data_IF_141111969090
#
_entry.id   IF_141111969090
#
_cell.length_a   1.000
_cell.length_b   1.000
_cell.length_c   1.000
_cell.angle_alpha   90.00
_cell.angle_beta   90.00
_cell.angle_gamma   90.00
#
_symmetry.space_group_name_H-M   'P 1'
#
loop_
_entity.id
_entity.type
_entity.pdbx_description
1 polymer ?
#
# COMPACT_ATOMS: atom_id res chain seq x y z
N UNK A 1 -7.24 -0.82 -7.25
CA UNK A 1 -8.96 -0.20 -6.95
C UNK A 1 -9.46 0.17 -8.03
N UNK A 2 -11.45 0.00 -7.68
CA UNK A 2 -12.03 0.28 -8.79
C UNK A 2 -13.02 1.55 -7.95
N UNK A 3 -12.97 2.53 -8.18
CA UNK A 3 -13.02 3.95 -7.20
C UNK A 3 -14.38 4.10 -7.79
N UNK A 4 -15.67 3.96 -8.02
CA UNK A 4 -16.53 4.49 -8.63
C UNK A 4 -18.20 3.94 -7.78
N UNK A 5 -19.04 4.59 -7.63
CA UNK A 5 -20.44 4.35 -7.28
C UNK A 5 -20.77 3.05 -7.34
N UNK A 6 -20.40 2.84 -8.95
CA UNK A 6 -21.15 1.76 -9.43
C UNK A 6 -20.02 0.28 -9.50
N UNK A 7 -20.87 -0.51 -9.44
CA UNK A 7 -19.59 -1.83 -9.62
C UNK A 7 -19.56 -2.03 -11.40
N UNK A 8 -18.45 -2.90 -11.80
CA UNK A 8 -18.68 -3.41 -12.75
C UNK A 8 -18.51 -4.96 -12.81
N UNK A 9 -19.17 -5.31 -13.35
CA UNK A 9 -19.19 -7.00 -12.93
C UNK A 9 -18.17 -7.37 -13.60
N UNK A 10 -17.95 -6.92 -15.10
CA UNK A 10 -16.51 -7.77 -15.34
C UNK A 10 -15.14 -7.04 -14.40
N UNK A 11 -15.26 -6.75 -13.46
CA UNK A 11 -13.92 -6.43 -12.74
C UNK A 11 -14.39 -6.97 -11.08
N UNK A 12 -15.45 -7.48 -11.29
CA UNK A 12 -15.31 -8.87 -9.94
C UNK A 12 -14.67 -9.51 -9.70
N UNK A 13 -14.05 -9.65 -8.40
CA UNK A 13 -12.90 -10.66 -8.17
C UNK A 13 -11.44 -10.30 -8.66
N UNK A 14 -11.53 -9.21 -9.32
CA UNK A 14 -10.28 -8.49 -10.27
C UNK A 14 -9.99 -7.79 -9.36
N UNK A 15 -10.42 -6.49 -9.12
CA UNK A 15 -10.19 -5.27 -8.21
C UNK A 15 -10.50 -5.27 -6.94
N UNK A 16 -10.19 -4.41 -5.90
CA UNK A 16 -10.85 -4.04 -4.93
C UNK A 16 -11.96 -2.81 -4.91
N UNK A 17 -13.32 -3.37 -5.01
CA UNK A 17 -14.07 -1.71 -5.22
C UNK A 17 -14.21 -0.81 -4.37
N UNK A 18 -14.30 0.09 -4.49
CA UNK A 18 -14.16 1.11 -3.35
C UNK A 18 -15.51 2.43 -3.83
N UNK A 19 -16.46 2.56 -3.39
CA UNK A 19 -17.44 3.13 -3.68
C UNK A 19 -16.91 4.75 -3.29
N UNK A 20 -16.67 4.99 -2.44
CA UNK A 20 -16.34 6.60 -1.82
C UNK A 20 -15.18 6.87 -2.44
N UNK A 21 -15.28 8.50 -2.91
CA UNK A 21 -14.54 8.90 -3.94
C UNK A 21 -12.85 9.33 -2.80
N UNK A 22 -11.74 9.28 -3.62
CA UNK A 22 -10.91 9.03 -2.92
C UNK A 22 -10.08 10.40 -3.59
N UNK A 23 -9.59 11.34 -2.70
CA UNK A 23 -8.42 12.56 -2.71
C UNK A 23 -7.02 11.67 -3.29
N UNK A 24 -7.03 11.59 -4.66
CA UNK A 24 -6.08 11.71 -5.25
C UNK A 24 -4.19 11.63 -4.75
N UNK A 25 -4.33 13.58 -4.30
CA UNK A 25 -3.41 13.88 -3.74
C UNK A 25 -3.00 13.46 -2.56
N UNK A 26 -3.64 13.34 -1.31
CA UNK A 26 -3.52 12.54 -0.31
C UNK A 26 -3.21 11.81 -0.17
N UNK A 27 -3.51 10.63 -0.79
CA UNK A 27 -3.36 9.11 -1.68
C UNK A 27 -2.05 9.08 -1.86
N UNK A 28 -1.73 9.68 -2.93
CA UNK A 28 -0.40 9.69 -3.08
C UNK A 28 0.55 9.79 -2.54
N UNK A 29 0.89 11.15 -1.08
CA UNK A 29 1.45 11.15 -0.51
C UNK A 29 1.69 10.42 0.62
N UNK A 30 0.72 10.11 0.64
CA UNK A 30 0.61 8.33 1.58
C UNK A 30 1.32 7.45 1.56
N UNK A 31 1.45 7.21 -0.20
CA UNK A 31 1.94 6.25 -0.71
C UNK A 31 3.37 6.46 -0.45
N UNK A 32 4.09 7.74 -1.08
CA UNK A 32 5.27 8.25 -0.93
C UNK A 32 6.16 8.17 0.78
N UNK A 33 5.16 8.46 1.72
CA UNK A 33 5.35 7.96 3.13
C UNK A 33 5.86 6.93 3.51
N UNK A 34 5.69 5.96 2.60
CA UNK A 34 6.33 4.65 2.88
C UNK A 34 7.28 3.98 2.43
N UNK A 35 7.65 5.07 1.38
CA UNK A 35 9.26 4.84 1.04
C UNK A 35 10.35 4.83 1.97
N UNK A 36 11.18 3.78 1.63
CA UNK A 36 12.44 3.86 2.65
C UNK A 36 12.63 2.66 3.57
N UNK A 37 13.55 2.87 4.26
CA UNK A 37 13.56 1.84 5.34
C UNK A 37 13.09 2.47 6.83
N UNK A 38 12.15 1.32 7.38
CA UNK A 38 11.02 1.29 8.38
C UNK A 38 10.49 0.22 9.19
N UNK A 39 10.09 0.21 10.17
CA UNK A 39 9.96 -0.93 10.89
C UNK A 39 8.10 -1.18 10.29
N UNK A 40 8.16 -1.63 9.61
CA UNK A 40 6.65 -2.03 9.07
C UNK A 40 5.60 -3.02 10.05
N UNK A 41 5.91 -3.37 11.21
CA UNK A 41 5.15 -3.77 11.89
C UNK A 41 3.95 -3.39 12.39
N UNK A 42 3.59 -2.11 12.23
CA UNK A 42 2.61 -1.24 12.35
C UNK A 42 1.62 -1.53 11.01
N UNK A 43 1.98 -2.29 9.79
CA UNK A 43 1.11 -2.68 8.91
C UNK A 43 1.17 -3.94 8.43
N UNK A 44 1.41 -4.51 9.55
CA UNK A 44 1.13 -6.56 9.42
C UNK A 44 -0.14 -6.89 10.04
N UNK A 45 -0.12 -8.46 9.61
CA UNK A 45 -1.06 -8.87 10.39
C UNK A 45 -0.20 -9.94 10.98
N UNK A 46 -0.68 -10.22 12.49
CA UNK A 46 0.00 -11.06 13.04
C UNK A 46 -0.21 -12.85 12.63
N UNK A 47 0.51 -13.75 12.64
CA UNK A 47 0.40 -14.73 12.36
C UNK A 47 1.26 -15.45 11.48
N UNK A 48 3.11 -14.99 10.98
CA UNK A 48 3.61 -16.05 10.73
C UNK A 48 5.01 -15.23 11.38
N UNK A 49 5.66 -15.47 11.81
CA UNK A 49 6.85 -15.66 12.56
C UNK A 49 8.05 -14.85 11.58
N UNK A 50 8.86 -14.19 11.70
CA UNK A 50 9.36 -13.29 11.29
C UNK A 50 10.69 -12.68 12.29
N UNK A 51 12.15 -12.80 11.69
CA UNK A 51 13.21 -12.50 12.33
C UNK A 51 13.34 -10.94 12.46
N UNK A 52 12.95 -9.96 11.25
CA UNK A 52 12.69 -8.83 11.64
C UNK A 52 11.38 -8.27 10.59
N UNK A 53 10.92 -6.87 11.50
CA UNK A 53 10.10 -6.55 10.18
C UNK A 53 10.38 -5.15 9.96
N UNK A 54 11.85 -4.62 9.58
CA UNK A 54 12.42 -3.62 8.97
C UNK A 54 12.30 -4.14 7.62
N UNK A 55 11.75 -3.14 6.26
CA UNK A 55 11.84 -3.52 5.21
C UNK A 55 12.29 -2.45 4.70
N UNK A 56 13.03 -2.58 3.26
CA UNK A 56 12.94 -1.13 2.79
C UNK A 56 12.13 -1.57 1.36
N UNK A 57 11.13 -0.38 1.22
CA UNK A 57 10.34 -0.44 0.51
C UNK A 57 11.06 1.29 -0.64
N UNK A 58 11.41 0.62 -2.09
CA UNK A 58 11.94 0.89 -2.57
C UNK A 58 11.08 2.28 -3.73
N UNK A 59 9.89 2.01 -3.97
CA UNK A 59 8.87 2.86 -4.13
C UNK A 59 7.66 2.52 -3.89
N UNK A 60 6.46 3.42 -3.73
CA UNK A 60 5.19 3.57 -3.64
C UNK A 60 4.50 4.36 -4.33
N UNK A 61 3.91 3.64 -5.38
CA UNK A 61 3.27 4.77 -6.06
C UNK A 61 1.97 4.06 -6.51
N UNK A 62 0.75 6.00 -6.72
CA UNK A 62 -0.71 5.30 -6.87
C UNK A 62 -0.90 6.36 -8.27
N UNK A 63 -1.28 5.77 -9.23
CA UNK A 63 -2.20 6.53 -10.04
C UNK A 63 -3.34 5.98 -10.67
N UNK A 64 -4.18 6.76 -10.99
CA UNK A 64 -5.25 6.67 -11.79
C UNK A 64 -6.11 7.20 -12.96
N UNK A 65 -6.58 6.24 -13.43
CA UNK A 65 -7.13 6.16 -14.81
C UNK A 65 -8.42 5.70 -14.75
N UNK A 66 -8.93 6.71 -15.15
CA UNK A 66 -10.60 6.67 -14.89
C UNK A 66 -10.64 6.29 -13.69
N UNK A 67 -11.64 5.48 -13.16
CA UNK A 67 -11.78 4.65 -12.12
C UNK A 67 -10.69 3.92 -11.77
N UNK A 68 -10.51 3.66 -11.99
CA UNK A 68 -9.11 2.75 -11.43
C UNK A 68 -7.70 3.01 -10.92
N UNK A 69 -7.96 2.52 -9.65
CA UNK A 69 -6.36 3.41 -9.00
C UNK A 69 -5.23 2.17 -8.96
N UNK A 70 -4.59 2.20 -9.17
CA UNK A 70 -3.24 1.15 -9.10
C UNK A 70 -1.98 1.42 -8.49
N UNK A 71 -2.14 1.31 -7.44
CA UNK A 71 -0.68 1.07 -6.60
C UNK A 71 0.29 0.02 -6.92
N UNK A 72 1.29 0.71 -6.95
CA UNK A 72 2.69 -0.18 -7.31
C UNK A 72 3.69 -0.05 -5.80
N UNK A 73 4.52 -1.44 -5.78
CA UNK A 73 4.99 -0.87 -4.36
C UNK A 73 6.00 -2.05 -4.70
N UNK A 74 7.51 -1.94 -4.72
CA UNK A 74 8.23 -2.48 -4.93
C UNK A 74 8.99 -2.53 -3.29
N UNK A 75 9.55 -3.56 -2.90
CA UNK A 75 10.40 -3.53 -1.71
C UNK A 75 11.04 -4.91 -1.58
N UNK A 76 12.33 -4.77 -0.61
CA UNK A 76 12.99 -6.23 -0.32
C UNK A 76 12.61 -7.37 0.11
N UNK A 77 11.35 -7.22 0.72
CA UNK A 77 10.56 -8.53 1.17
C UNK A 77 9.21 -7.77 1.51
N UNK A 78 7.96 -8.62 1.78
CA UNK A 78 6.51 -7.68 2.44
C UNK A 78 6.41 -8.65 3.58
N UNK A 79 5.66 -8.34 5.03
CA UNK A 79 5.27 -8.84 5.97
C UNK A 79 3.63 -9.44 5.83
N UNK A 80 3.09 -10.05 5.97
CA UNK A 80 2.16 -10.72 6.04
C UNK A 80 0.72 -9.91 6.25
N UNK A 81 0.07 -9.41 4.91
CA UNK A 81 -0.98 -8.50 4.50
C UNK A 81 -0.25 -6.98 4.82
N UNK A 82 0.81 -6.84 4.51
CA UNK A 82 1.97 -5.66 4.73
C UNK A 82 1.32 -4.68 3.64
N UNK A 83 1.42 -5.03 1.96
CA UNK A 83 0.82 -4.53 1.34
C UNK A 83 -0.42 -4.31 1.23
N UNK A 84 -1.82 -4.80 1.77
CA UNK A 84 -3.12 -4.37 1.99
C UNK A 84 -3.21 -3.54 3.29
N UNK A 85 -2.56 -3.51 4.22
CA UNK A 85 -2.45 -2.65 5.35
C UNK A 85 -2.12 -1.19 4.42
N UNK A 86 -1.06 -1.49 4.06
CA UNK A 86 -0.49 -0.32 3.72
C UNK A 86 -1.57 0.67 2.38
N UNK A 87 -2.60 -0.05 1.71
CA UNK A 87 -3.30 0.69 0.39
C UNK A 87 -4.42 1.38 1.83
N UNK A 88 -4.54 0.36 3.01
CA UNK A 88 -5.80 0.93 3.61
C UNK A 88 -5.16 2.01 4.39
N UNK A 89 -4.53 2.13 5.05
CA UNK A 89 -3.57 3.33 5.30
C UNK A 89 -3.58 4.39 4.25
N UNK A 90 -3.83 4.39 3.13
CA UNK A 90 -3.72 5.06 1.84
C UNK A 90 -5.12 6.13 2.13
N UNK A 91 -5.93 4.43 2.10
CA UNK A 91 -7.20 5.32 1.82
C UNK A 91 -7.62 5.95 3.34
N UNK A 92 -7.21 6.14 4.69
CA UNK A 92 -7.96 6.99 5.40
C UNK A 92 -7.37 8.01 5.41
N UNK A 93 -6.03 7.87 4.84
CA UNK A 93 -5.35 9.64 4.91
C UNK A 93 -6.04 10.44 3.65
N UNK A 94 -6.43 9.45 2.76
CA UNK A 94 -7.46 10.20 1.46
C UNK A 94 -8.72 10.82 2.38
N UNK A 95 -9.15 9.98 3.59
CA UNK A 95 -10.83 10.61 4.02
C UNK A 95 -10.18 11.98 5.49
N UNK A 96 -8.45 11.88 5.33
CA UNK A 96 -8.26 12.88 6.29
C UNK A 96 -8.35 12.14 7.96
N UNK A 97 -8.13 11.21 8.25
CA UNK A 97 -8.50 10.46 9.55
C UNK A 97 -6.91 10.26 10.01
N UNK A 98 -6.29 10.19 9.16
CA UNK A 98 -4.50 10.53 9.08
C UNK A 98 -3.77 11.29 8.08
N UNK A 99 -2.82 12.11 8.49
CA UNK A 99 -2.35 12.82 7.65
C UNK A 99 -1.11 12.27 6.93
N UNK A 100 -0.74 11.86 5.57
CA UNK A 100 0.15 11.55 5.43
C UNK A 100 1.60 11.51 5.89
N UNK A 101 1.89 12.67 6.35
CA UNK A 101 3.13 12.89 6.76
C UNK A 101 3.61 12.78 7.96
N UNK A 102 2.39 12.08 8.64
CA UNK A 102 2.20 11.48 9.60
C UNK A 102 2.69 9.97 10.06
N UNK A 103 2.68 9.52 8.75
CA UNK A 103 2.69 7.83 8.69
C UNK A 103 4.26 7.35 9.08
N UNK A 104 5.43 7.96 8.66
CA UNK A 104 6.82 7.48 9.26
C UNK A 104 6.42 7.55 10.55
N UNK A 105 5.94 8.33 11.26
CA UNK A 105 5.90 8.30 12.96
C UNK A 105 5.06 7.60 13.72
N UNK A 106 3.70 6.98 12.48
CA UNK A 106 2.82 5.75 12.78
C UNK A 106 3.82 4.52 12.99
N UNK A 107 4.56 4.42 11.91
CA UNK A 107 5.11 3.20 11.72
C UNK A 107 6.30 2.88 13.00
N UNK A 108 7.14 4.26 12.97
CA UNK A 108 8.17 3.79 14.36
C UNK A 108 7.48 3.35 15.46
N UNK A 109 6.03 3.68 15.96
CA UNK A 109 5.42 3.57 17.06
C UNK A 109 4.86 2.02 16.99
N UNK A 110 4.75 1.06 15.69
CA UNK A 110 4.69 0.03 15.69
C UNK A 110 3.21 -0.45 15.92
N UNK A 111 2.13 0.53 16.34
CA UNK A 111 1.05 -0.19 16.70
C UNK A 111 0.13 0.21 15.37
N UNK A 112 -0.71 -1.49 15.17
CA UNK A 112 -1.52 -1.41 13.88
C UNK A 112 -2.79 -0.91 13.98
N UNK A 113 -3.08 -0.29 15.44
CA UNK A 113 -4.42 -0.35 15.78
C UNK A 113 -4.43 1.54 15.06
N UNK A 114 -3.39 2.11 14.63
CA UNK A 114 -3.47 3.71 14.60
C UNK A 114 -3.19 3.82 12.80
N UNK A 115 -3.08 2.57 12.23
CA UNK A 115 -3.09 2.41 10.51
C UNK A 115 -4.03 1.91 10.06
N UNK A 116 -4.18 2.08 8.79
CA UNK A 116 -5.66 2.16 8.45
C UNK A 116 -6.54 0.59 8.02
N UNK A 117 -7.11 -0.24 8.02
CA UNK A 117 -7.81 -1.19 7.46
C UNK A 117 -6.98 -2.01 6.60
N UNK A 118 -6.81 -3.81 6.56
CA UNK A 118 -6.58 -4.46 6.07
C UNK A 118 -7.49 -4.43 4.51
N UNK A 119 -6.72 -4.13 3.24
CA UNK A 119 -8.36 -4.24 2.30
C UNK A 119 -8.46 -5.35 1.86
N UNK A 120 -9.55 -5.70 0.84
CA UNK A 120 -9.34 -6.83 0.20
C UNK A 120 -8.21 -7.46 -0.20
N UNK A 121 -8.58 -8.76 -0.39
CA UNK A 121 -7.18 -9.71 -1.20
C UNK A 121 -7.13 -8.81 -2.82
N UNK A 122 -8.96 -8.99 -3.19
CA UNK A 122 -9.06 -8.56 -4.68
C UNK A 122 -8.17 -7.42 -5.35
N UNK A 123 -8.02 -8.00 -6.41
CA UNK A 123 -7.09 -7.01 -7.11
C UNK A 123 -5.42 -6.83 -6.65
N UNK A 124 -4.60 -7.48 -5.22
CA UNK A 124 -3.30 -7.73 -5.40
C UNK A 124 -2.85 -8.68 -5.92
N UNK A 125 -2.35 -8.43 -6.58
CA UNK A 125 -0.77 -8.83 -8.17
C UNK A 125 0.38 -9.14 -7.45
N UNK A 126 1.08 -10.54 -7.39
CA UNK A 126 2.63 -10.13 -7.44
C UNK A 126 3.03 -10.24 -9.05
N UNK A 127 3.43 -8.82 -9.28
CA UNK A 127 3.58 -8.37 -10.57
C UNK A 127 5.06 -8.90 -11.28
N UNK A 128 6.04 -8.86 -10.08
CA UNK A 128 7.70 -9.19 -10.61
C UNK A 128 8.12 -9.29 -9.33
N UNK A 129 9.39 -10.36 -9.68
CA UNK A 129 10.45 -10.51 -8.45
C UNK A 129 11.86 -10.15 -9.07
N UNK A 130 12.05 -9.84 -8.64
CA UNK A 130 13.82 -9.63 -8.73
C UNK A 130 15.11 -10.89 -8.00
N UNK A 131 15.78 -10.61 -8.70
CA UNK A 131 16.82 -11.63 -8.02
C UNK A 131 18.22 -11.00 -8.15
N UNK A 132 19.16 -11.03 -7.05
CA UNK A 132 20.20 -11.06 -7.17
C UNK A 132 20.63 -9.01 -7.06
N UNK A 133 19.62 -8.58 -6.16
CA UNK A 133 19.94 -6.99 -6.02
C UNK A 133 19.24 -6.30 -7.27
N UNK A 134 18.66 -6.97 -8.61
CA UNK A 134 18.23 -6.21 -9.65
C UNK A 134 16.99 -5.24 -9.09
N UNK A 135 16.42 -4.90 -8.43
CA UNK A 135 15.16 -4.89 -8.20
C UNK A 135 15.35 -2.93 -7.95
N UNK A 136 16.97 -2.90 -7.63
CA UNK A 136 17.83 -1.42 -7.14
C UNK A 136 17.55 -1.22 -8.41
N UNK A 137 18.20 -1.58 -9.54
CA UNK A 137 17.75 -0.93 -11.31
C UNK A 137 17.04 -0.96 -11.77
N UNK A 138 16.11 -1.42 -11.11
CA UNK A 138 14.76 -1.24 -12.09
C UNK A 138 14.12 -0.38 -11.86
N UNK A 139 14.19 0.62 -10.68
CA UNK A 139 13.54 1.62 -9.93
C UNK A 139 14.05 3.15 -10.94
N UNK A 140 14.99 2.96 -11.56
CA UNK A 140 14.48 4.34 -12.63
C UNK A 140 14.07 4.23 -13.89
N UNK A 141 13.64 3.35 -13.90
CA UNK A 141 12.90 2.87 -15.88
C UNK A 141 11.74 2.86 -15.54
N UNK A 142 10.96 3.40 -14.11
CA UNK A 142 9.35 3.16 -13.79
C UNK A 142 9.09 5.20 -13.47
#
# INVERSE_FOLDING_TARGET
>A
IHNSNIRDPFLKDRVCFYPQRLDMEQFSRAAAAFEGTQDFKAVRSVGTETKTTVRTVYWCRAEKEGDIITVSICADGFLYNMCRAMVGTMVYASYGKLRPEDIPALLEKGDRRLTGPTMPPQGLYLNRVWYDGAAGEMMSKD
#
